data_IF_982055235090
#
_entry.id   IF_982055235090
#
_cell.length_a   1.000
_cell.length_b   1.000
_cell.length_c   1.000
_cell.angle_alpha   90.00
_cell.angle_beta   90.00
_cell.angle_gamma   90.00
#
_symmetry.space_group_name_H-M   'P 1'
#
loop_
_entity.id
_entity.type
_entity.pdbx_description
1 polymer ?
#
# COMPACT_ATOMS: atom_id res chain seq x y z
N UNK A 1 3.44 11.22 13.08
CA UNK A 1 3.78 9.90 12.16
C UNK A 1 3.12 9.59 10.80
N UNK A 2 2.22 9.27 10.97
CA UNK A 2 1.04 8.52 9.84
C UNK A 2 1.06 10.27 8.68
N UNK A 3 0.82 11.23 8.92
CA UNK A 3 0.55 11.99 8.23
C UNK A 3 1.82 12.75 7.59
N UNK A 4 3.49 12.19 8.22
CA UNK A 4 4.49 12.60 7.89
C UNK A 4 4.65 11.34 6.61
N UNK A 5 4.15 10.22 6.66
CA UNK A 5 4.09 8.99 5.91
C UNK A 5 3.57 9.37 4.74
N UNK A 6 2.01 10.19 5.29
CA UNK A 6 1.41 10.10 3.94
C UNK A 6 1.84 11.46 3.22
N UNK A 7 2.67 11.99 3.79
CA UNK A 7 2.95 13.70 2.45
C UNK A 7 4.34 12.85 1.80
N UNK A 8 5.21 11.73 2.60
CA UNK A 8 6.55 11.68 1.94
C UNK A 8 5.79 10.02 0.71
N UNK A 9 4.77 10.39 0.40
CA UNK A 9 3.87 8.98 -0.66
C UNK A 9 3.46 10.43 -1.75
N UNK A 10 3.27 11.07 -1.60
CA UNK A 10 2.75 12.37 -2.71
C UNK A 10 3.46 12.27 -3.93
N UNK A 11 4.97 12.21 -3.97
CA UNK A 11 5.66 12.22 -5.39
C UNK A 11 5.66 10.83 -5.67
N UNK A 12 5.01 9.28 -5.22
CA UNK A 12 4.74 8.33 -5.57
C UNK A 12 3.71 8.49 -6.39
N UNK A 13 2.38 9.26 -6.07
CA UNK A 13 1.59 9.20 -6.77
C UNK A 13 1.43 10.03 -8.09
N UNK A 14 2.31 10.86 -7.71
CA UNK A 14 2.75 11.98 -9.13
C UNK A 14 3.37 11.02 -10.11
N UNK A 15 4.42 10.72 -9.77
CA UNK A 15 5.11 9.26 -11.19
C UNK A 15 3.79 8.06 -11.33
N UNK A 16 3.08 8.11 -10.60
CA UNK A 16 2.40 6.61 -11.25
C UNK A 16 1.13 7.28 -11.84
N UNK A 17 0.78 8.74 -12.38
CA UNK A 17 -0.24 9.35 -12.76
C UNK A 17 -1.76 9.00 -12.14
N UNK A 18 -1.47 8.41 -10.69
CA UNK A 18 -2.79 8.17 -9.80
C UNK A 18 -2.64 8.66 -8.61
N UNK A 19 -4.00 8.90 -8.55
CA UNK A 19 -3.85 10.12 -6.50
C UNK A 19 -4.72 8.92 -6.08
N UNK A 20 -4.82 8.44 -4.70
CA UNK A 20 -5.85 7.79 -4.17
C UNK A 20 -6.67 8.53 -3.26
N UNK A 21 -7.82 7.96 -3.57
CA UNK A 21 -8.71 8.58 -2.43
C UNK A 21 -8.79 8.31 -0.83
N UNK A 22 -8.11 7.59 -0.44
CA UNK A 22 -7.56 6.87 0.34
C UNK A 22 -6.33 6.90 0.47
N UNK A 23 -5.10 7.67 1.00
CA UNK A 23 -3.81 7.85 1.31
C UNK A 23 -3.24 6.55 2.26
N UNK A 24 -4.03 6.26 2.98
CA UNK A 24 -4.14 5.01 4.24
C UNK A 24 -3.83 3.68 3.77
N UNK A 25 -4.62 3.53 2.17
CA UNK A 25 -4.35 2.30 1.58
C UNK A 25 -3.08 1.97 0.70
N UNK A 26 -3.14 3.35 -0.01
CA UNK A 26 -1.49 3.15 -0.52
C UNK A 26 -0.31 2.85 0.54
N UNK A 27 -0.18 3.77 1.54
CA UNK A 27 0.31 3.78 2.79
C UNK A 27 0.82 1.69 2.93
N UNK A 28 -0.66 1.49 3.50
CA UNK A 28 -0.57 -0.23 3.57
C UNK A 28 -0.21 -0.84 2.83
N UNK A 29 -0.67 -0.45 1.53
CA UNK A 29 0.35 -1.54 0.69
C UNK A 29 1.74 -1.57 0.16
N UNK A 30 2.21 -0.48 0.90
CA UNK A 30 4.08 -0.13 0.68
C UNK A 30 4.45 -0.65 1.98
N UNK A 31 3.48 -1.31 3.11
CA UNK A 31 3.86 -1.48 4.21
C UNK A 31 4.18 -3.43 4.73
N UNK A 32 5.35 -3.37 4.43
CA UNK A 32 6.47 -4.83 4.39
C UNK A 32 5.51 -5.19 5.65
N UNK A 33 5.68 -6.82 5.71
CA UNK A 33 5.41 -7.47 6.73
C UNK A 33 6.74 -6.88 8.16
N UNK A 34 7.75 -7.41 7.99
CA UNK A 34 8.93 -7.37 9.04
C UNK A 34 8.55 -5.93 9.57
N UNK A 35 8.42 -4.20 9.07
CA UNK A 35 8.09 -2.91 9.37
C UNK A 35 7.22 -2.60 10.23
N UNK A 36 5.91 -4.07 9.87
CA UNK A 36 5.01 -4.47 10.62
C UNK A 36 4.54 -4.22 11.95
N UNK A 37 5.32 -5.42 11.88
CA UNK A 37 5.96 -6.06 13.16
C UNK A 37 6.78 -5.84 14.14
N UNK A 38 7.60 -4.89 13.46
CA UNK A 38 8.67 -4.03 14.60
C UNK A 38 8.37 -2.55 15.20
N UNK A 39 6.90 -2.35 14.90
CA UNK A 39 6.19 -1.33 15.79
C UNK A 39 5.59 -1.52 16.41
N UNK A 40 5.14 -0.73 17.48
CA UNK A 40 4.61 -1.13 18.86
C UNK A 40 3.21 -0.33 19.21
N UNK A 41 2.15 -0.47 18.97
CA UNK A 41 1.61 -2.32 18.54
C UNK A 41 1.05 -2.30 17.24
N UNK A 42 1.62 -3.66 16.58
CA UNK A 42 1.82 -4.08 15.32
C UNK A 42 0.75 -3.23 14.30
N UNK A 43 0.70 -2.77 13.12
CA UNK A 43 -0.02 -2.22 12.34
C UNK A 43 0.22 -3.30 11.34
N UNK A 44 -1.20 -3.14 10.48
CA UNK A 44 -1.81 -4.31 9.14
C UNK A 44 -0.06 -3.96 8.35
N UNK A 45 0.05 -5.02 7.29
CA UNK A 45 0.95 -5.02 6.25
C UNK A 45 -0.17 -5.08 5.38
N UNK A 46 0.79 -5.62 3.68
CA UNK A 46 0.64 -5.53 2.35
C UNK A 46 -0.11 -6.79 2.38
N UNK A 47 0.10 -8.26 3.11
CA UNK A 47 -0.34 -8.97 2.77
C UNK A 47 -1.39 -9.57 2.19
N UNK A 48 -2.38 -9.07 2.58
CA UNK A 48 -3.64 -9.15 2.17
C UNK A 48 -4.38 -8.29 0.55
N UNK A 49 -3.33 -7.18 0.83
CA UNK A 49 -3.48 -6.45 -0.71
C UNK A 49 -2.70 -7.47 -1.92
N UNK A 50 -1.59 -7.95 -1.58
CA UNK A 50 -0.76 -8.81 -2.25
C UNK A 50 -1.39 -10.03 -3.22
N UNK A 51 -2.53 -10.60 -1.98
CA UNK A 51 -3.10 -11.45 -2.34
C UNK A 51 -4.46 -11.37 -3.41
N UNK A 52 -4.92 -10.04 -2.90
CA UNK A 52 -6.11 -9.73 -3.90
C UNK A 52 -5.58 -9.13 -5.27
N UNK A 53 -4.29 -8.41 -5.21
CA UNK A 53 -3.69 -8.06 -6.47
C UNK A 53 -3.62 -8.95 -7.55
N UNK A 54 -2.86 -9.98 -7.06
CA UNK A 54 -2.71 -11.59 -8.33
C UNK A 54 -4.22 -11.70 -8.55
N UNK A 55 -5.05 -12.10 -7.75
CA UNK A 55 -6.29 -12.25 -8.88
C UNK A 55 -6.82 -11.30 -9.90
N UNK A 56 -6.56 -10.46 -9.46
CA UNK A 56 -7.11 -9.07 -10.12
C UNK A 56 -6.15 -9.02 -11.59
N UNK A 57 -4.77 -8.90 -10.97
CA UNK A 57 -3.62 -9.35 -12.06
C UNK A 57 -4.14 -10.50 -12.99
N UNK A 58 -4.49 -11.54 -12.55
CA UNK A 58 -4.42 -12.63 -13.56
C UNK A 58 -6.24 -12.77 -13.89
N UNK A 59 -7.01 -11.93 -13.35
CA UNK A 59 -8.03 -11.73 -14.53
C UNK A 59 -7.51 -10.62 -15.36
N UNK A 60 -7.44 -9.84 -15.33
CA UNK A 60 -6.97 -8.80 -16.41
C UNK A 60 -6.14 -9.67 -17.78
N UNK A 61 -5.62 -10.23 -16.79
CA UNK A 61 -4.19 -10.87 -18.23
C UNK A 61 -4.90 -11.92 -18.69
N UNK A 62 -5.73 -12.46 -18.11
CA UNK A 62 -6.15 -13.73 -18.90
C UNK A 62 -7.34 -13.46 -19.96
N UNK A 63 -8.04 -12.36 -19.88
CA UNK A 63 -9.36 -11.71 -20.51
C UNK A 63 -8.37 -11.34 -22.22
#
# INVERSE_FOLDING_TARGET
MLEKRINELVPLQKKLNYKFNDPKLLNKALTHKSYANEINPPIKNNERFEFLGDSVLDLIVSD
#
